data_IF_509751331040
#
_entry.id   IF_509751331040
#
_cell.length_a   1.000
_cell.length_b   1.000
_cell.length_c   1.000
_cell.angle_alpha   90.00
_cell.angle_beta   90.00
_cell.angle_gamma   90.00
#
_symmetry.space_group_name_H-M   'P 1'
#
loop_
_entity.id
_entity.type
_entity.pdbx_description
1 polymer ?
#
# COMPACT_ATOMS: atom_id res chain seq x y z
N UNK A 1 9.77 32.18 -55.13
CA UNK A 1 8.87 31.81 -54.54
C UNK A 1 9.10 31.40 -52.98
N UNK A 2 9.12 32.39 -51.76
CA UNK A 2 9.07 32.06 -51.10
C UNK A 2 8.05 31.65 -49.96
N UNK A 3 7.91 30.95 -49.32
CA UNK A 3 6.71 30.49 -48.75
C UNK A 3 6.63 31.28 -47.23
N UNK A 4 6.00 32.37 -47.15
CA UNK A 4 5.74 32.80 -45.51
C UNK A 4 5.15 31.85 -44.68
N UNK A 5 5.91 31.18 -43.51
CA UNK A 5 5.55 30.68 -42.61
C UNK A 5 5.31 31.61 -41.37
N UNK A 6 4.17 32.58 -41.25
CA UNK A 6 3.68 32.67 -40.05
C UNK A 6 3.28 32.21 -39.44
N UNK A 7 3.25 31.45 -38.15
CA UNK A 7 2.70 31.06 -36.98
C UNK A 7 3.04 31.33 -35.64
N UNK A 8 2.37 32.88 -35.47
CA UNK A 8 1.71 33.04 -34.14
C UNK A 8 2.89 32.90 -32.69
N UNK A 9 3.78 33.44 -32.25
CA UNK A 9 3.66 33.66 -31.43
C UNK A 9 2.40 33.44 -29.89
N UNK A 10 2.44 32.22 -29.81
CA UNK A 10 1.34 32.81 -28.24
C UNK A 10 1.93 33.01 -27.25
N UNK A 11 1.27 33.72 -26.55
CA UNK A 11 2.39 34.43 -25.60
C UNK A 11 2.42 33.13 -24.79
N UNK A 12 3.63 33.44 -24.33
CA UNK A 12 4.25 32.84 -22.99
C UNK A 12 3.87 32.87 -21.77
N UNK A 13 2.66 32.51 -21.31
CA UNK A 13 2.18 32.76 -19.85
C UNK A 13 3.38 31.68 -19.41
N UNK A 14 3.97 32.46 -18.74
CA UNK A 14 5.06 32.32 -17.74
C UNK A 14 4.65 31.58 -16.27
N UNK A 15 4.72 30.16 -16.71
CA UNK A 15 3.66 29.79 -15.81
C UNK A 15 4.85 28.57 -15.18
N UNK A 16 5.27 29.87 -14.35
CA UNK A 16 6.29 29.34 -12.44
C UNK A 16 5.27 28.26 -12.04
N UNK A 17 5.07 26.96 -12.45
CA UNK A 17 4.28 26.25 -12.06
C UNK A 17 5.87 25.39 -10.72
N UNK A 18 5.41 25.91 -9.49
CA UNK A 18 5.88 25.05 -8.68
C UNK A 18 5.33 23.13 -8.91
N UNK A 19 6.12 22.92 -8.46
CA UNK A 19 6.05 20.84 -8.66
C UNK A 19 6.59 20.84 -6.89
N UNK A 20 5.69 19.78 -6.41
CA UNK A 20 6.52 19.02 -4.80
C UNK A 20 7.89 18.74 -5.28
N UNK A 21 8.59 18.72 -4.05
CA UNK A 21 10.00 17.75 -4.41
C UNK A 21 9.47 16.52 -3.91
N UNK A 22 9.78 15.72 -5.05
CA UNK A 22 9.95 14.14 -5.16
C UNK A 22 11.28 13.99 -5.73
N UNK A 23 11.91 13.35 -5.21
CA UNK A 23 12.81 12.51 -5.47
C UNK A 23 12.89 11.98 -7.22
N UNK A 24 13.79 13.01 -7.83
CA UNK A 24 14.10 12.33 -9.30
C UNK A 24 15.25 11.18 -9.19
N UNK A 25 15.01 10.53 -10.08
CA UNK A 25 16.27 9.21 -10.69
C UNK A 25 17.76 10.69 -10.96
N UNK A 26 18.64 9.92 -10.21
CA UNK A 26 20.03 10.71 -9.89
C UNK A 26 20.44 10.87 -11.35
N UNK A 27 19.97 10.60 -12.69
CA UNK A 27 20.49 11.00 -13.53
C UNK A 27 19.88 11.24 -15.01
N UNK A 28 19.64 12.42 -15.18
CA UNK A 28 18.22 12.70 -16.09
C UNK A 28 19.15 12.75 -17.34
N UNK A 29 17.92 12.18 -18.70
CA UNK A 29 18.73 12.02 -19.40
C UNK A 29 18.96 13.35 -20.25
N UNK A 30 19.81 14.04 -21.40
CA UNK A 30 19.75 14.97 -21.91
C UNK A 30 18.62 15.53 -22.54
N UNK A 31 18.39 16.79 -22.44
CA UNK A 31 17.04 17.22 -22.85
C UNK A 31 16.89 17.30 -24.90
N UNK A 32 16.30 16.87 -25.74
CA UNK A 32 14.59 16.40 -25.27
C UNK A 32 14.79 14.71 -24.87
N UNK A 33 14.27 14.26 -23.97
CA UNK A 33 14.02 13.10 -23.41
C UNK A 33 13.05 12.14 -24.51
N UNK A 34 13.88 11.14 -25.04
CA UNK A 34 12.99 10.34 -25.86
C UNK A 34 11.63 10.06 -25.03
N UNK A 35 11.16 8.95 -25.78
CA UNK A 35 9.70 8.23 -25.13
C UNK A 35 9.80 7.19 -24.43
N UNK A 36 11.03 6.09 -24.93
CA UNK A 36 11.79 4.95 -24.69
C UNK A 36 12.33 5.35 -23.18
N UNK A 37 13.05 6.42 -22.92
CA UNK A 37 14.11 6.89 -21.63
C UNK A 37 12.85 7.24 -21.05
N UNK A 38 12.33 7.71 -21.18
CA UNK A 38 11.05 8.32 -20.10
C UNK A 38 10.46 7.17 -20.07
N UNK A 39 9.77 6.28 -20.48
CA UNK A 39 9.32 5.01 -19.91
C UNK A 39 10.18 4.47 -19.24
N UNK A 40 11.72 4.18 -19.61
CA UNK A 40 12.53 3.06 -18.93
C UNK A 40 12.55 3.78 -17.28
N UNK A 41 12.70 5.31 -17.14
CA UNK A 41 13.05 6.11 -15.97
C UNK A 41 12.09 5.58 -15.38
N UNK A 42 10.84 6.06 -15.79
CA UNK A 42 9.87 5.54 -14.73
C UNK A 42 8.96 3.90 -14.50
N UNK A 43 9.37 3.06 -15.31
CA UNK A 43 9.28 1.68 -15.14
C UNK A 43 7.78 1.83 -15.86
N UNK A 44 7.21 2.75 -16.44
CA UNK A 44 5.88 2.42 -17.85
C UNK A 44 6.01 2.26 -18.80
N UNK A 45 4.99 2.13 -19.15
CA UNK A 45 4.91 1.49 -20.96
C UNK A 45 4.69 2.50 -21.86
N UNK A 46 5.00 2.56 -23.04
CA UNK A 46 4.73 3.69 -24.03
C UNK A 46 2.81 4.15 -23.80
N UNK A 47 2.21 3.07 -23.97
CA UNK A 47 0.74 3.15 -23.87
C UNK A 47 0.17 4.02 -22.60
N UNK A 48 0.98 4.44 -21.40
CA UNK A 48 1.03 4.75 -20.26
C UNK A 48 1.29 6.13 -20.62
N UNK A 49 2.19 6.31 -20.85
CA UNK A 49 2.45 7.67 -21.64
C UNK A 49 1.38 8.53 -22.52
N UNK A 50 1.00 7.51 -23.61
CA UNK A 50 0.05 8.21 -24.58
C UNK A 50 -1.16 8.69 -23.64
N UNK A 51 -1.55 7.73 -22.54
CA UNK A 51 -2.50 8.02 -21.85
C UNK A 51 -2.24 8.87 -21.31
N UNK A 52 -1.72 9.39 -20.71
CA UNK A 52 -0.91 10.22 -19.93
C UNK A 52 -0.96 11.88 -20.51
N UNK A 53 -0.69 11.73 -21.98
CA UNK A 53 -0.86 13.06 -22.79
C UNK A 53 -2.23 13.01 -22.97
N UNK A 54 -2.89 11.97 -23.67
CA UNK A 54 -4.75 12.23 -23.69
C UNK A 54 -5.46 12.74 -22.56
N UNK A 55 -5.09 12.73 -21.37
CA UNK A 55 -4.95 13.45 -20.09
C UNK A 55 -4.76 14.80 -19.52
N UNK A 56 -3.82 15.09 -20.73
CA UNK A 56 -3.35 16.57 -20.58
C UNK A 56 -2.28 16.59 -19.34
N UNK A 57 -1.95 15.58 -18.39
CA UNK A 57 -0.77 15.41 -17.82
C UNK A 57 0.52 15.97 -18.04
N UNK A 58 0.85 15.28 -19.31
CA UNK A 58 2.33 15.47 -19.84
C UNK A 58 1.83 16.09 -21.51
N UNK A 59 3.10 16.46 -21.65
CA UNK A 59 2.94 17.54 -23.29
C UNK A 59 4.16 16.78 -24.00
N UNK A 60 4.34 16.21 -24.83
CA UNK A 60 5.66 16.12 -25.76
C UNK A 60 5.27 16.78 -26.86
N UNK A 61 6.53 16.80 -27.84
CA UNK A 61 6.91 17.32 -28.48
C UNK A 61 7.38 16.23 -29.76
N UNK A 62 7.23 16.54 -31.27
CA UNK A 62 7.92 15.61 -31.77
C UNK A 62 9.06 16.15 -32.74
N UNK A 63 10.19 15.26 -32.55
CA UNK A 63 11.20 15.42 -33.52
C UNK A 63 11.40 14.31 -34.60
N UNK A 64 11.21 14.96 -35.83
CA UNK A 64 10.56 13.66 -37.01
C UNK A 64 9.14 12.99 -36.39
N UNK A 65 9.52 11.49 -36.26
CA UNK A 65 8.30 10.76 -36.05
C UNK A 65 8.37 10.45 -33.98
N UNK A 66 9.80 10.46 -33.56
CA UNK A 66 9.70 10.14 -31.95
C UNK A 66 9.37 11.80 -31.32
N UNK A 67 8.35 11.21 -30.36
CA UNK A 67 7.97 11.98 -29.25
C UNK A 67 8.97 11.95 -28.46
N UNK A 68 9.04 13.55 -28.10
CA UNK A 68 10.86 13.55 -26.66
C UNK A 68 9.23 14.43 -25.56
N UNK A 69 10.28 14.81 -24.58
CA UNK A 69 9.45 15.80 -23.45
C UNK A 69 10.75 16.65 -23.12
N UNK A 70 10.22 17.14 -22.18
CA UNK A 70 11.27 18.03 -21.64
C UNK A 70 11.68 17.96 -20.08
N UNK A 71 12.52 18.32 -19.05
CA UNK A 71 12.77 18.09 -17.95
C UNK A 71 11.55 18.14 -17.14
N UNK A 72 10.80 19.47 -17.57
CA UNK A 72 9.91 19.63 -16.57
C UNK A 72 8.74 18.50 -17.12
N UNK A 73 8.56 17.82 -17.84
CA UNK A 73 7.79 16.83 -18.06
C UNK A 73 8.23 15.49 -17.50
N UNK A 74 9.63 15.32 -17.19
CA UNK A 74 10.19 14.19 -16.08
C UNK A 74 9.44 15.02 -14.66
N UNK A 75 10.00 16.14 -14.48
CA UNK A 75 9.41 16.52 -13.22
C UNK A 75 7.75 16.29 -12.86
N UNK A 76 6.84 16.71 -13.80
CA UNK A 76 5.84 16.17 -13.74
C UNK A 76 4.85 14.47 -13.70
N UNK A 77 6.30 13.97 -14.72
CA UNK A 77 6.07 12.12 -14.23
C UNK A 77 6.37 11.90 -13.04
N UNK A 78 7.49 12.99 -12.49
CA UNK A 78 7.91 12.06 -10.65
C UNK A 78 6.74 12.20 -10.32
N UNK A 79 6.02 13.13 -10.10
CA UNK A 79 4.69 13.48 -8.84
C UNK A 79 3.59 12.67 -9.65
N UNK A 80 3.52 12.74 -10.92
CA UNK A 80 1.96 11.77 -11.32
C UNK A 80 2.72 10.17 -10.74
N UNK A 81 4.05 9.76 -10.93
CA UNK A 81 4.43 8.59 -10.87
C UNK A 81 4.21 8.12 -9.15
N UNK A 82 4.25 8.96 -8.34
CA UNK A 82 4.62 8.49 -6.83
C UNK A 82 2.99 8.42 -6.12
N UNK A 83 2.37 9.67 -6.91
CA UNK A 83 0.82 9.58 -6.82
C UNK A 83 0.37 8.08 -7.45
N UNK A 84 1.29 7.30 -7.80
CA UNK A 84 -0.05 6.26 -8.70
C UNK A 84 0.85 5.25 -7.76
N UNK A 85 2.02 5.17 -7.36
CA UNK A 85 2.45 3.80 -6.51
C UNK A 85 1.91 4.18 -4.80
N UNK A 86 1.74 5.53 -4.32
CA UNK A 86 0.60 5.24 -3.28
C UNK A 86 -1.32 5.12 -3.79
N UNK A 87 -1.43 4.38 -4.73
CA UNK A 87 -2.60 4.27 -5.16
C UNK A 87 -3.57 5.24 -5.21
N UNK A 88 -3.26 6.40 -5.55
CA UNK A 88 -3.95 7.55 -5.89
C UNK A 88 -4.58 7.60 -6.88
N UNK A 89 -6.04 7.76 -7.70
CA UNK A 89 -6.56 7.47 -8.72
C UNK A 89 -6.29 8.48 -9.74
N UNK A 90 -6.27 8.26 -11.37
CA UNK A 90 -5.58 9.09 -12.62
C UNK A 90 -6.88 10.79 -12.38
N UNK A 91 -7.80 10.02 -11.81
CA UNK A 91 -8.66 11.23 -11.57
C UNK A 91 -8.17 12.14 -10.58
N UNK A 92 -8.21 11.58 -9.15
CA UNK A 92 -7.24 12.85 -8.63
C UNK A 92 -5.89 13.15 -8.68
N UNK A 93 -5.46 12.30 -9.47
CA UNK A 93 -3.92 13.05 -9.86
C UNK A 93 -3.88 14.01 -10.82
N UNK A 94 -5.18 14.27 -11.89
CA UNK A 94 -5.44 14.94 -12.74
C UNK A 94 -5.67 16.41 -12.00
N UNK A 95 -6.59 16.63 -10.35
CA UNK A 95 -7.17 17.49 -10.19
C UNK A 95 -6.32 18.31 -9.34
N UNK A 96 -5.04 17.05 -8.58
CA UNK A 96 -3.82 17.30 -7.97
C UNK A 96 -2.63 18.46 -8.95
N UNK A 97 -2.68 17.93 -10.10
CA UNK A 97 -1.78 18.46 -11.24
C UNK A 97 -2.21 20.00 -12.06
N UNK A 98 -3.61 20.02 -11.44
CA UNK A 98 -4.40 21.26 -12.17
C UNK A 98 -4.03 22.44 -10.66
N UNK A 99 -4.07 21.71 -9.73
CA UNK A 99 -3.65 22.75 -8.57
C UNK A 99 -2.64 23.44 -8.31
N UNK A 100 -1.56 22.46 -8.82
CA UNK A 100 -0.12 22.36 -8.63
C UNK A 100 0.07 23.72 -10.03
N UNK A 101 -0.25 23.52 -11.31
CA UNK A 101 -0.46 24.46 -11.74
C UNK A 101 -0.34 26.02 -11.63
N UNK A 102 -1.69 26.41 -10.81
CA UNK A 102 -2.42 27.66 -9.97
C UNK A 102 -1.91 27.38 -9.12
N UNK A 103 -0.21 27.12 -8.45
CA UNK A 103 0.21 27.54 -7.04
C UNK A 103 0.99 28.43 -7.54
N UNK A 104 1.44 29.46 -6.08
CA UNK A 104 1.84 30.44 -6.48
C UNK A 104 2.90 30.82 -5.85
N UNK A 105 3.41 29.41 -5.05
CA UNK A 105 4.61 29.17 -4.59
C UNK A 105 4.92 28.24 -4.42
N UNK A 106 6.12 27.63 -4.06
CA UNK A 106 7.05 26.23 -3.66
C UNK A 106 5.96 25.28 -2.34
N UNK A 107 5.91 26.47 -1.42
CA UNK A 107 5.04 26.15 -0.13
C UNK A 107 3.58 25.66 -0.53
N UNK A 108 2.98 26.51 -1.03
CA UNK A 108 1.52 26.25 -1.85
C UNK A 108 1.59 24.76 -2.52
N UNK A 109 2.31 24.37 -3.49
CA UNK A 109 2.88 23.07 -3.96
C UNK A 109 3.00 21.84 -2.90
N UNK A 110 3.96 22.26 -2.21
CA UNK A 110 4.20 21.02 -0.82
C UNK A 110 3.26 20.91 -0.65
N UNK A 111 1.90 21.74 0.13
CA UNK A 111 0.71 21.66 0.70
C UNK A 111 -0.14 21.07 0.48
N UNK A 112 -0.28 21.22 -1.15
CA UNK A 112 -1.31 20.88 -2.10
C UNK A 112 -1.36 19.40 -2.26
N UNK A 113 0.22 18.84 -2.57
CA UNK A 113 0.85 17.22 -2.29
C UNK A 113 0.70 16.80 -0.72
N UNK A 114 1.02 17.00 -0.06
CA UNK A 114 0.78 16.66 1.09
C UNK A 114 -0.38 16.59 1.74
N UNK A 115 -1.30 16.92 1.54
CA UNK A 115 -2.78 17.39 1.82
C UNK A 115 -3.59 15.73 0.69
N UNK A 116 -2.94 15.83 -0.04
CA UNK A 116 -3.52 14.84 -0.84
C UNK A 116 -2.76 13.18 -0.33
N UNK A 117 -1.49 13.56 0.06
CA UNK A 117 -1.00 12.60 0.52
C UNK A 117 -1.86 11.94 2.13
N UNK A 118 -2.12 12.58 2.63
CA UNK A 118 -2.65 12.63 4.11
C UNK A 118 -3.92 12.07 3.51
N UNK A 119 -4.93 12.25 2.87
CA UNK A 119 -6.28 12.47 2.07
C UNK A 119 -5.38 10.68 1.78
N UNK A 120 -4.90 10.20 1.47
CA UNK A 120 -4.94 8.92 0.57
C UNK A 120 -4.61 7.96 2.05
N UNK A 121 -3.74 8.29 2.93
CA UNK A 121 -3.33 7.59 3.87
C UNK A 121 -4.60 7.47 5.42
N UNK A 122 -5.39 8.27 5.01
CA UNK A 122 -6.63 8.11 5.87
C UNK A 122 -7.89 6.78 5.44
N UNK A 123 -7.85 7.11 3.99
CA UNK A 123 -8.82 6.07 2.86
C UNK A 123 -8.07 4.99 3.60
N UNK A 124 -6.97 4.20 3.10
CA UNK A 124 -5.95 3.54 3.13
C UNK A 124 -6.35 2.68 4.38
N UNK A 125 -6.33 3.51 6.08
CA UNK A 125 -6.33 3.53 6.81
C UNK A 125 -8.03 2.94 7.22
N UNK A 126 -8.78 3.64 6.76
CA UNK A 126 -10.22 2.98 6.71
C UNK A 126 -10.56 1.94 6.15
N UNK A 127 -10.02 1.90 4.70
CA UNK A 127 -10.11 0.46 4.27
C UNK A 127 -9.67 -0.52 4.90
N UNK A 128 -8.18 -0.59 5.59
CA UNK A 128 -7.35 -1.85 6.64
C UNK A 128 -8.59 -1.69 7.50
N UNK A 129 -9.64 -0.92 8.27
CA UNK A 129 -10.08 -1.30 9.27
C UNK A 129 -11.43 -2.31 8.76
N UNK A 130 -11.53 -2.09 7.75
CA UNK A 130 -12.96 -2.55 7.07
C UNK A 130 -12.39 -4.08 6.40
N UNK A 131 -11.31 -4.47 5.73
CA UNK A 131 -11.11 -5.18 5.53
C UNK A 131 -10.69 -6.56 7.09
N UNK A 132 -10.08 -5.82 7.98
CA UNK A 132 -10.14 -6.70 9.57
C UNK A 132 -11.31 -7.28 9.81
N UNK A 133 -12.05 -6.29 9.63
CA UNK A 133 -13.76 -6.28 10.39
C UNK A 133 -14.61 -7.54 9.02
N UNK A 134 -14.14 -7.68 8.11
CA UNK A 134 -14.42 -8.41 6.92
C UNK A 134 -14.10 -9.75 7.36
N UNK A 135 -12.14 -9.91 7.30
CA UNK A 135 -11.74 -10.81 7.86
C UNK A 135 -12.51 -11.92 8.97
N UNK A 136 -12.92 -11.08 10.15
CA UNK A 136 -13.25 -11.34 11.32
C UNK A 136 -14.71 -12.27 11.19
N UNK A 137 -15.69 -11.40 10.53
CA UNK A 137 -16.92 -11.50 10.00
C UNK A 137 -16.87 -12.98 9.69
N UNK A 138 -15.33 -13.54 7.94
CA UNK A 138 -15.70 -15.07 7.68
C UNK A 138 -15.57 -15.85 8.63
N UNK A 139 -14.27 -15.35 9.37
CA UNK A 139 -13.69 -16.18 10.57
C UNK A 139 -15.11 -16.91 11.59
N UNK A 140 -15.54 -15.88 11.93
CA UNK A 140 -17.07 -16.51 12.78
C UNK A 140 -17.82 -17.15 12.09
N UNK A 141 -18.18 -17.04 10.56
CA UNK A 141 -18.68 -18.38 9.81
C UNK A 141 -18.38 -19.45 9.35
N UNK A 142 -16.93 -19.42 9.58
CA UNK A 142 -16.06 -20.67 9.18
C UNK A 142 -15.87 -21.40 10.34
N UNK A 143 -16.29 -20.84 11.57
CA UNK A 143 -16.27 -21.30 13.00
C UNK A 143 -17.39 -22.20 12.93
N UNK A 144 -18.70 -22.13 12.47
CA UNK A 144 -20.03 -22.21 12.54
C UNK A 144 -20.26 -23.67 11.59
N UNK A 145 -19.66 -23.65 10.78
CA UNK A 145 -19.67 -24.84 9.57
C UNK A 145 -18.72 -25.91 10.33
N UNK A 146 -17.68 -25.65 11.03
CA UNK A 146 -17.43 -26.89 11.85
C UNK A 146 -17.49 -27.59 12.73
N UNK A 147 -19.14 -26.92 13.36
CA UNK A 147 -19.39 -27.50 14.16
C UNK A 147 -20.79 -28.08 13.83
N UNK A 148 -21.10 -28.03 12.80
CA UNK A 148 -22.65 -28.80 11.99
C UNK A 148 -22.37 -29.83 11.32
N UNK A 149 -20.80 -30.67 11.26
CA UNK A 149 -20.79 -31.89 10.50
C UNK A 149 -20.56 -33.05 11.97
N UNK A 150 -20.29 -32.51 13.26
CA UNK A 150 -19.77 -33.22 14.44
C UNK A 150 -21.29 -33.70 15.06
N UNK A 151 -22.62 -33.10 14.67
CA UNK A 151 -23.85 -33.42 15.34
C UNK A 151 -24.30 -34.81 14.93
N UNK A 152 -23.59 -36.05 14.90
CA UNK A 152 -24.59 -37.43 15.20
C UNK A 152 -23.44 -37.92 16.76
N UNK A 153 -24.52 -38.61 17.22
CA UNK A 153 -23.70 -38.79 18.79
C UNK A 153 -22.31 -39.80 18.90
N UNK A 154 -22.02 -39.17 20.21
CA UNK A 154 -21.30 -39.89 20.98
C UNK A 154 -20.92 -39.16 22.02
N UNK A 155 -20.87 -38.86 23.53
CA UNK A 155 -20.69 -38.96 24.93
C UNK A 155 -19.74 -37.11 24.97
N UNK A 156 -19.97 -36.57 26.07
CA UNK A 156 -19.28 -35.96 26.66
C UNK A 156 -17.96 -36.39 26.59
N UNK A 157 -16.86 -36.12 25.91
CA UNK A 157 -15.78 -36.66 25.94
C UNK A 157 -14.54 -35.95 26.82
N UNK A 158 -13.77 -36.69 27.87
CA UNK A 158 -13.24 -35.81 28.96
C UNK A 158 -12.62 -34.84 28.48
N UNK A 159 -11.66 -34.02 28.96
CA UNK A 159 -10.78 -32.96 28.81
C UNK A 159 -10.11 -33.91 27.80
N UNK A 160 -9.51 -32.91 26.49
CA UNK A 160 -8.48 -33.92 26.49
C UNK A 160 -7.13 -32.87 26.77
N UNK A 161 -6.26 -33.88 27.45
CA UNK A 161 -5.14 -33.13 27.91
C UNK A 161 -4.45 -32.30 26.75
N UNK A 162 -4.30 -31.36 26.61
CA UNK A 162 -3.51 -30.87 25.51
C UNK A 162 -2.24 -30.70 25.96
N UNK A 163 -1.47 -31.46 25.69
CA UNK A 163 -0.45 -31.63 25.88
C UNK A 163 0.47 -30.25 25.35
N UNK A 164 0.85 -29.39 26.37
CA UNK A 164 1.57 -28.42 26.19
C UNK A 164 2.93 -28.30 26.52
N UNK A 165 4.16 -28.25 25.60
CA UNK A 165 5.37 -28.08 26.22
C UNK A 165 5.92 -26.49 26.90
N UNK A 166 6.35 -26.34 27.72
CA UNK A 166 6.72 -25.46 28.77
C UNK A 166 6.93 -23.98 27.77
N UNK A 167 7.58 -23.85 26.44
CA UNK A 167 7.56 -23.06 25.64
C UNK A 167 6.54 -22.75 25.20
N UNK A 168 5.40 -23.06 24.96
CA UNK A 168 4.00 -23.23 24.33
C UNK A 168 3.56 -22.62 25.35
N UNK A 169 3.28 -23.06 26.76
CA UNK A 169 2.41 -22.61 27.54
C UNK A 169 3.32 -21.00 28.02
N UNK A 170 4.56 -20.92 28.36
CA UNK A 170 4.67 -19.45 27.99
C UNK A 170 4.22 -18.72 26.89
N UNK A 171 4.36 -19.01 25.74
CA UNK A 171 4.02 -18.03 24.37
C UNK A 171 2.75 -17.56 24.97
N UNK A 172 1.92 -19.02 25.23
CA UNK A 172 0.31 -18.73 25.39
C UNK A 172 0.46 -17.12 26.88
N UNK A 173 0.73 -17.62 27.43
CA UNK A 173 0.81 -16.33 28.93
C UNK A 173 1.23 -15.30 28.59
N UNK A 174 2.34 -14.99 27.46
CA UNK A 174 2.33 -14.03 27.26
C UNK A 174 1.73 -13.03 26.06
N UNK A 175 0.93 -14.02 25.10
CA UNK A 175 -0.05 -13.61 24.44
C UNK A 175 -1.02 -13.07 25.15
N UNK A 176 -1.37 -13.39 26.55
CA UNK A 176 -2.98 -13.67 27.15
C UNK A 176 -2.44 -12.19 28.11
N UNK A 177 -1.38 -11.58 28.10
CA UNK A 177 -0.90 -10.34 28.96
C UNK A 177 -0.46 -9.45 27.98
N UNK A 178 -0.80 -9.72 26.54
CA UNK A 178 -0.87 -8.64 25.72
C UNK A 178 0.08 -8.41 24.39
N UNK A 179 1.61 -9.09 24.65
CA UNK A 179 2.67 -8.91 24.14
C UNK A 179 2.62 -9.32 22.36
N UNK A 180 2.71 -7.77 22.21
CA UNK A 180 3.27 -7.70 20.41
C UNK A 180 3.77 -8.86 19.81
N UNK A 181 3.92 -9.43 18.34
CA UNK A 181 4.59 -10.75 18.18
C UNK A 181 6.19 -10.43 17.71
N UNK A 182 6.55 -8.45 17.83
CA UNK A 182 8.09 -8.56 17.94
C UNK A 182 8.44 -8.64 19.36
N UNK A 183 7.49 -8.60 20.39
CA UNK A 183 8.21 -8.09 21.81
C UNK A 183 8.34 -10.09 22.27
N UNK A 184 7.06 -10.58 21.76
CA UNK A 184 6.60 -11.91 22.21
C UNK A 184 8.10 -13.13 21.68
N UNK A 185 8.83 -12.87 20.25
CA UNK A 185 9.90 -13.36 19.49
C UNK A 185 11.32 -13.25 20.52
N UNK A 186 11.27 -11.61 21.34
CA UNK A 186 12.14 -11.49 21.53
C UNK A 186 12.21 -11.97 23.30
N UNK A 187 11.44 -12.45 23.92
CA UNK A 187 10.99 -12.53 25.28
C UNK A 187 11.50 -13.95 25.17
N UNK A 188 11.07 -14.89 24.08
CA UNK A 188 10.85 -16.32 24.45
C UNK A 188 12.57 -16.63 23.70
N UNK A 189 13.62 -15.91 23.28
CA UNK A 189 14.53 -16.12 22.63
C UNK A 189 14.82 -16.92 21.30
N UNK A 190 12.95 -16.62 20.41
CA UNK A 190 13.16 -16.99 18.92
C UNK A 190 13.19 -15.50 18.14
N UNK A 191 13.74 -16.47 16.50
CA UNK A 191 13.57 -15.50 15.32
C UNK A 191 12.16 -15.63 15.15
N UNK A 192 11.76 -14.43 14.23
CA UNK A 192 10.62 -14.22 13.91
C UNK A 192 9.61 -15.00 12.87
N UNK A 193 10.03 -15.84 12.37
CA UNK A 193 10.04 -17.49 11.63
C UNK A 193 9.89 -18.50 12.94
N UNK A 194 10.73 -18.86 13.88
CA UNK A 194 10.22 -19.63 14.54
C UNK A 194 8.80 -19.10 15.28
N UNK A 195 8.98 -18.02 15.95
CA UNK A 195 7.57 -17.37 16.62
C UNK A 195 6.29 -17.71 15.31
N UNK A 196 6.39 -17.77 14.45
CA UNK A 196 4.88 -18.09 13.40
C UNK A 196 4.73 -19.67 13.71
N UNK A 197 5.68 -20.19 13.56
CA UNK A 197 5.98 -21.49 13.40
C UNK A 197 5.09 -22.03 14.86
N UNK A 198 5.45 -21.78 16.06
CA UNK A 198 5.06 -22.03 17.07
C UNK A 198 3.66 -21.50 17.34
N UNK A 199 3.66 -20.36 16.77
CA UNK A 199 1.93 -19.88 16.91
C UNK A 199 0.93 -20.43 16.19
N UNK A 200 1.40 -21.02 15.15
CA UNK A 200 0.55 -21.86 13.97
C UNK A 200 0.21 -23.25 14.91
N UNK A 201 1.71 -23.73 15.46
CA UNK A 201 1.13 -25.25 16.20
C UNK A 201 0.44 -25.30 17.45
N UNK A 202 0.18 -23.81 18.47
CA UNK A 202 -0.56 -23.24 19.58
C UNK A 202 -1.98 -22.96 18.71
N UNK A 203 -2.36 -22.41 18.08
CA UNK A 203 -3.42 -22.45 17.02
C UNK A 203 -3.92 -23.86 16.96
N UNK A 204 -3.51 -24.89 15.83
CA UNK A 204 -3.66 -25.97 15.77
C UNK A 204 -4.16 -26.82 16.78
N UNK A 205 -3.50 -27.36 18.08
CA UNK A 205 -3.71 -27.36 19.21
C UNK A 205 -4.72 -27.24 19.92
N UNK A 206 -5.41 -26.28 19.99
CA UNK A 206 -6.84 -25.49 20.39
C UNK A 206 -7.95 -25.43 19.31
N UNK A 207 -7.46 -26.11 17.85
CA UNK A 207 -8.57 -25.69 17.05
C UNK A 207 -8.89 -24.26 16.79
N UNK A 208 -8.13 -23.56 17.22
CA UNK A 208 -8.50 -21.92 16.74
C UNK A 208 -7.98 -21.67 15.24
N UNK A 209 -8.25 -20.79 15.08
CA UNK A 209 -8.23 -19.48 13.63
C UNK A 209 -6.70 -18.89 13.69
N UNK A 210 -6.60 -18.08 15.15
CA UNK A 210 -5.84 -17.03 15.37
C UNK A 210 -5.33 -16.96 16.87
N UNK A 211 -4.31 -16.48 16.87
CA UNK A 211 -3.60 -16.37 18.24
C UNK A 211 -4.95 -16.02 19.21
N UNK A 212 -5.77 -14.70 19.38
CA UNK A 212 -6.21 -14.64 20.44
C UNK A 212 -7.58 -15.55 20.80
N UNK A 213 -8.03 -16.40 19.83
CA UNK A 213 -8.83 -17.78 19.98
C UNK A 213 -8.23 -18.77 20.32
N UNK A 214 -6.76 -19.53 20.41
CA UNK A 214 -5.97 -19.94 20.98
C UNK A 214 -5.79 -19.46 22.15
N UNK A 215 -5.73 -18.13 22.73
CA UNK A 215 -5.71 -17.56 23.99
C UNK A 215 -6.91 -17.92 25.10
N UNK A 216 -8.23 -17.58 24.18
CA UNK A 216 -9.35 -17.48 24.69
C UNK A 216 -9.74 -19.09 25.11
N UNK A 217 -9.36 -20.14 24.36
CA UNK A 217 -9.84 -21.36 24.14
C UNK A 217 -8.96 -21.88 25.46
N UNK A 218 -7.82 -21.14 25.84
CA UNK A 218 -6.87 -22.28 26.61
C UNK A 218 -7.04 -21.63 27.89
N UNK A 219 -7.74 -20.07 28.30
CA UNK A 219 -8.39 -19.17 29.58
C UNK A 219 -9.37 -20.61 29.86
N UNK A 220 -10.12 -20.34 28.75
CA UNK A 220 -11.52 -21.40 29.32
C UNK A 220 -11.49 -22.61 29.80
N UNK A 221 -10.41 -23.30 29.15
CA UNK A 221 -9.93 -24.76 29.59
C UNK A 221 -9.05 -24.80 30.64
N UNK A 222 -8.66 -23.40 31.09
CA UNK A 222 -7.83 -23.70 32.72
C UNK A 222 -6.54 -24.13 32.27
N UNK A 223 -5.80 -24.02 30.75
CA UNK A 223 -4.64 -24.26 30.74
C UNK A 223 -3.56 -23.19 31.28
N UNK A 224 -3.77 -22.16 31.08
CA UNK A 224 -3.68 -20.78 31.56
C UNK A 224 -4.17 -19.58 32.44
N UNK A 225 -3.41 -19.04 33.16
CA UNK A 225 -4.69 -18.21 33.86
C UNK A 225 -4.17 -16.59 33.38
N UNK A 226 -5.29 -16.16 33.13
CA UNK A 226 -4.75 -14.36 32.69
C UNK A 226 -5.08 -13.52 33.83
#
# INVERSE_FOLDING_TARGET
MPFEHGDEDKPNLRISSFLPDVSLPSSLPAEPVPIADMANIFGVTHRTLHFYEEKALLTSKRIGQMRVYTHRNVQRMAVINVCREVGISVAAITEIMEKLVRSLSQEEADNIFHAALRQRKRELTSELSTLQRQAQQIEELLVTETDADGMDGTERAPAKDIALTDTERKCLELMAEGYAPVRLARALGLSGSDLNTLEAKIIGKFSASNRFQAVAKAVLLGVIRA
#
